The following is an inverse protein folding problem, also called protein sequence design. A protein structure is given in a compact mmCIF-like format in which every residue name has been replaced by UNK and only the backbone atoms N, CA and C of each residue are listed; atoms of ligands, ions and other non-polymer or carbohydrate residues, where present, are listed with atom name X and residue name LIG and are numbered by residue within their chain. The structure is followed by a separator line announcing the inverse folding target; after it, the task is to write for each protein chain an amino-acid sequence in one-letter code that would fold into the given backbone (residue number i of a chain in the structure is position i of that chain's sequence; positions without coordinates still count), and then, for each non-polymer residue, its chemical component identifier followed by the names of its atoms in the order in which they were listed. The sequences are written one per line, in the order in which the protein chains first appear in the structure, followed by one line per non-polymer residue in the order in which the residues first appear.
data_IF_467673072784
#
_entry.id   IF_467673072784
#
_cell.length_a   1.000
_cell.length_b   1.000
_cell.length_c   1.000
_cell.angle_alpha   90.00
_cell.angle_beta   90.00
_cell.angle_gamma   90.00
#
_symmetry.space_group_name_H-M   'P 1'
#
loop_
_entity.id
_entity.type
_entity.pdbx_description
1 polymer ?
#
# COMPACT_ATOMS: atom_id res chain seq x y z
N UNK A 1 12.44 -19.39 40.10
CA UNK A 1 11.05 -20.18 39.76
C UNK A 1 10.17 -19.26 39.75
N UNK A 2 9.60 -17.80 39.66
CA UNK A 2 8.73 -16.60 38.70
C UNK A 2 9.12 -16.40 37.40
N UNK A 3 9.96 -16.44 37.19
CA UNK A 3 10.81 -15.72 35.84
C UNK A 3 10.70 -16.83 34.85
N UNK A 4 10.46 -18.44 35.10
CA UNK A 4 9.95 -19.16 34.15
C UNK A 4 8.92 -19.18 33.74
N UNK A 5 7.77 -18.91 35.05
CA UNK A 5 6.23 -19.40 34.67
C UNK A 5 5.60 -17.82 33.91
N UNK A 6 6.37 -16.57 33.96
CA UNK A 6 5.82 -15.43 33.26
C UNK A 6 5.96 -15.55 31.79
N UNK A 7 7.32 -16.34 31.09
CA UNK A 7 8.34 -16.71 30.46
C UNK A 7 7.22 -17.35 29.29
N UNK A 8 6.28 -18.37 29.69
CA UNK A 8 5.26 -19.41 29.36
C UNK A 8 4.20 -19.00 29.35
N UNK A 9 4.14 -17.61 29.88
CA UNK A 9 2.57 -17.18 29.65
C UNK A 9 2.51 -15.88 28.31
N UNK A 10 3.69 -15.34 28.18
CA UNK A 10 4.23 -14.46 27.26
C UNK A 10 3.93 -15.61 25.57
N UNK A 11 4.71 -16.68 25.56
CA UNK A 11 4.61 -17.68 24.53
C UNK A 11 3.13 -18.18 24.36
N UNK A 12 2.16 -18.45 25.32
CA UNK A 12 1.02 -18.60 25.10
C UNK A 12 0.10 -17.88 24.25
N UNK A 13 0.37 -16.51 24.87
CA UNK A 13 -0.13 -15.31 24.33
C UNK A 13 -0.08 -15.19 22.97
N UNK A 14 1.38 -15.54 22.75
CA UNK A 14 1.31 -15.02 21.03
C UNK A 14 0.96 -16.26 20.40
N UNK A 15 0.80 -17.70 20.63
CA UNK A 15 0.16 -18.75 19.61
C UNK A 15 -1.23 -18.51 19.70
N UNK A 16 -1.85 -17.49 20.61
CA UNK A 16 -3.28 -17.81 20.20
C UNK A 16 -3.72 -16.32 19.47
N UNK A 17 -2.75 -15.70 19.45
CA UNK A 17 -2.61 -14.77 17.98
C UNK A 17 -2.84 -15.16 16.73
N UNK A 18 -2.00 -16.33 16.25
CA UNK A 18 -1.57 -16.94 15.29
C UNK A 18 -2.65 -17.85 15.02
N UNK A 19 -3.76 -18.50 16.06
CA UNK A 19 -4.56 -19.43 15.51
C UNK A 19 -6.27 -18.29 14.86
N UNK A 20 -6.21 -17.02 15.45
CA UNK A 20 -7.36 -16.35 14.80
C UNK A 20 -7.04 -16.17 13.31
N UNK A 21 -6.03 -16.64 12.36
CA UNK A 21 -5.60 -16.42 11.38
C UNK A 21 -5.53 -17.30 10.32
N UNK A 22 -6.01 -18.51 10.91
CA UNK A 22 -6.02 -19.76 10.42
C UNK A 22 -7.39 -19.95 10.02
N UNK A 23 -8.44 -19.36 10.80
CA UNK A 23 -9.94 -19.93 10.86
C UNK A 23 -10.55 -18.63 9.80
N UNK A 24 -9.87 -18.03 9.48
CA UNK A 24 -10.81 -17.18 7.99
C UNK A 24 -10.44 -17.88 6.49
N UNK A 25 -11.01 -18.74 6.58
CA UNK A 25 -11.32 -19.75 5.53
C UNK A 25 -11.81 -18.79 4.36
N UNK A 26 -11.07 -18.05 3.80
CA UNK A 26 -11.62 -17.20 2.64
C UNK A 26 -12.23 -17.64 1.43
N UNK A 27 -12.24 -19.05 1.02
CA UNK A 27 -12.99 -19.67 -0.03
C UNK A 27 -14.16 -20.35 0.42
N UNK A 28 -14.52 -20.44 1.42
CA UNK A 28 -16.52 -20.12 1.55
C UNK A 28 -17.61 -19.59 1.96
N UNK A 29 -17.84 -18.32 1.42
CA UNK A 29 -19.04 -17.19 1.80
C UNK A 29 -18.63 -16.24 1.15
N UNK A 30 -18.52 -15.94 0.21
CA UNK A 30 -18.89 -14.96 -0.57
C UNK A 30 -19.67 -15.04 -1.99
N UNK A 31 -20.86 -15.66 -2.08
CA UNK A 31 -21.75 -15.66 -3.10
C UNK A 31 -22.64 -14.61 -2.82
N UNK A 32 -22.04 -13.86 -3.17
CA UNK A 32 -23.24 -12.44 -3.02
C UNK A 32 -23.92 -12.84 -4.89
N UNK A 33 -25.21 -12.85 -5.16
CA UNK A 33 -26.06 -13.05 -6.29
C UNK A 33 -26.10 -11.36 -6.78
N UNK A 34 -24.69 -10.46 -7.71
CA UNK A 34 -24.76 -9.76 -8.06
C UNK A 34 -24.66 -10.34 -9.35
N UNK A 35 -25.23 -9.71 -10.95
CA UNK A 35 -25.01 -10.08 -12.09
C UNK A 35 -23.87 -9.83 -12.04
N UNK A 36 -22.96 -10.64 -11.88
CA UNK A 36 -21.06 -9.99 -11.59
C UNK A 36 -20.71 -10.05 -13.68
N UNK A 37 -20.13 -9.57 -13.99
CA UNK A 37 -19.45 -10.08 -14.98
C UNK A 37 -18.66 -11.41 -14.78
N UNK A 38 -18.84 -11.90 -15.15
CA UNK A 38 -18.40 -13.70 -14.59
C UNK A 38 -16.71 -13.24 -14.55
N UNK A 39 -16.08 -12.57 -13.63
CA UNK A 39 -14.37 -12.59 -13.28
C UNK A 39 -13.73 -13.74 -14.53
N UNK A 40 -12.82 -13.69 -15.11
CA UNK A 40 -12.02 -14.49 -15.63
C UNK A 40 -10.41 -14.18 -16.04
N UNK A 41 -9.56 -14.64 -14.94
CA UNK A 41 -8.66 -15.06 -15.36
C UNK A 41 -7.71 -14.77 -16.57
N UNK A 42 -8.55 -14.91 -17.68
CA UNK A 42 -8.47 -14.65 -19.49
C UNK A 42 -8.74 -13.57 -19.98
N UNK A 43 -9.78 -12.54 -19.41
CA UNK A 43 -10.62 -11.44 -19.97
C UNK A 43 -10.02 -10.35 -18.93
N UNK A 44 -9.72 -8.93 -19.45
CA UNK A 44 -9.89 -7.92 -19.22
C UNK A 44 -11.25 -7.36 -18.52
N UNK A 45 -10.89 -7.50 -17.33
CA UNK A 45 -11.38 -6.57 -15.91
C UNK A 45 -11.79 -5.59 -16.40
N UNK A 46 -12.64 -4.65 -17.68
CA UNK A 46 -13.33 -3.95 -17.63
C UNK A 46 -14.52 -3.11 -17.00
N UNK A 47 -15.38 -4.01 -16.38
CA UNK A 47 -16.31 -3.97 -15.94
C UNK A 47 -16.00 -3.74 -14.10
N UNK A 48 -14.93 -3.16 -13.53
CA UNK A 48 -14.52 -3.67 -12.32
C UNK A 48 -15.36 -2.53 -12.07
N UNK A 49 -15.96 -3.39 -10.36
CA UNK A 49 -17.15 -2.35 -9.38
C UNK A 49 -16.67 -1.29 -8.95
N UNK A 50 -17.01 -0.09 -9.10
CA UNK A 50 -17.24 1.28 -8.87
C UNK A 50 -16.83 1.02 -7.09
N UNK A 51 -16.40 2.51 -6.53
CA UNK A 51 -16.41 2.79 -5.22
C UNK A 51 -17.34 3.24 -4.51
N UNK A 52 -18.29 3.57 -3.56
CA UNK A 52 -17.93 2.23 -2.49
C UNK A 52 -18.90 1.11 -2.98
N UNK A 53 -17.84 0.13 -3.06
CA UNK A 53 -18.49 -1.49 -2.46
C UNK A 53 -20.31 -1.16 -1.96
N UNK A 54 -21.37 -2.01 -3.05
CA UNK A 54 -22.59 -2.14 -2.25
C UNK A 54 -22.66 -2.73 -0.87
N UNK A 55 -21.89 -4.14 -0.77
CA UNK A 55 -22.11 -4.39 0.40
C UNK A 55 -21.04 -3.58 1.84
N UNK A 56 -21.68 -3.98 2.72
CA UNK A 56 -21.25 -3.47 4.16
C UNK A 56 -19.68 -3.94 4.42
N UNK A 57 -18.99 -2.54 4.60
CA UNK A 57 -17.47 -3.41 4.82
C UNK A 57 -17.03 -2.94 6.04
N UNK A 58 -17.34 -2.10 6.61
CA UNK A 58 -17.53 -2.22 8.40
C UNK A 58 -18.36 -2.89 9.30
N UNK A 59 -18.11 -4.59 8.88
CA UNK A 59 -18.49 -5.68 9.88
C UNK A 59 -17.80 -5.43 10.91
N UNK A 60 -18.63 -5.75 11.94
CA UNK A 60 -18.15 -6.25 13.49
C UNK A 60 -16.28 -6.39 14.06
N UNK A 61 -16.10 -6.74 13.03
CA UNK A 61 -14.76 -7.97 13.02
C UNK A 61 -13.27 -6.28 12.79
N UNK A 62 -14.26 -5.69 11.43
CA UNK A 62 -13.60 -4.58 10.76
C UNK A 62 -13.34 -3.53 11.82
N UNK A 63 -14.14 -3.16 12.15
CA UNK A 63 -14.71 -2.19 13.42
C UNK A 63 -13.59 -2.13 14.46
N UNK A 64 -13.96 -3.58 14.62
CA UNK A 64 -12.82 -3.93 16.32
C UNK A 64 -11.15 -3.90 15.78
N UNK A 65 -11.00 -4.19 14.86
CA UNK A 65 -9.45 -4.21 14.11
C UNK A 65 -8.52 -2.66 13.99
N UNK A 66 -10.20 -1.58 13.39
CA UNK A 66 -9.94 -0.03 13.23
C UNK A 66 -9.44 0.75 14.74
N UNK A 67 -10.49 -0.19 15.94
CA UNK A 67 -10.20 0.73 17.13
C UNK A 67 -8.79 0.15 17.36
N UNK A 68 -7.75 -0.95 17.52
CA UNK A 68 -6.44 -1.29 17.51
C UNK A 68 -5.71 -0.48 16.78
N UNK A 69 -6.00 -0.15 15.74
CA UNK A 69 -5.14 0.26 14.58
C UNK A 69 -5.12 1.45 14.83
N UNK A 70 -6.41 2.14 15.40
CA UNK A 70 -5.91 3.66 15.31
C UNK A 70 -5.39 4.32 16.64
N UNK A 71 -5.90 3.44 17.60
CA UNK A 71 -5.07 3.32 19.21
C UNK A 71 -3.37 3.62 18.78
N UNK A 72 -3.20 2.22 17.47
CA UNK A 72 -1.03 2.33 17.61
C UNK A 72 -1.05 3.65 17.09
N UNK A 73 -1.91 3.62 15.35
CA UNK A 73 -1.43 4.92 14.70
C UNK A 73 -1.72 6.53 16.00
N UNK A 74 -2.46 6.61 16.91
CA UNK A 74 -2.38 7.70 17.51
C UNK A 74 -1.05 7.75 18.56
N UNK A 75 -0.42 6.47 19.22
CA UNK A 75 0.24 6.33 20.07
C UNK A 75 1.69 6.58 19.41
N UNK A 76 1.84 6.36 17.63
CA UNK A 76 3.01 6.68 17.02
C UNK A 76 3.04 8.24 16.61
N UNK A 77 1.73 8.86 16.93
CA UNK A 77 1.80 9.97 16.36
C UNK A 77 2.20 10.96 17.52
N UNK A 78 2.00 10.90 18.74
CA UNK A 78 2.27 11.41 19.95
C UNK A 78 3.36 10.87 19.93
N UNK A 79 4.20 9.70 19.63
CA UNK A 79 5.61 9.27 19.93
C UNK A 79 6.24 10.07 19.22
N UNK A 80 6.33 10.29 17.58
CA UNK A 80 6.88 11.54 16.74
C UNK A 80 6.89 12.57 17.42
N UNK A 81 5.78 13.00 18.30
CA UNK A 81 6.10 15.02 18.51
C UNK A 81 6.66 14.92 19.83
N UNK A 82 7.05 13.63 20.69
CA UNK A 82 8.45 13.81 21.68
C UNK A 82 9.49 13.55 21.42
N UNK A 83 9.98 13.36 19.98
CA UNK A 83 11.21 12.97 19.65
C UNK A 83 12.00 14.60 19.63
N UNK A 84 12.98 15.12 20.15
CA UNK A 84 13.53 16.30 19.98
C UNK A 84 14.46 16.39 19.01
N UNK A 85 14.59 15.73 17.96
CA UNK A 85 15.00 15.79 16.54
C UNK A 85 14.06 14.66 15.40
N UNK A 86 12.93 14.94 14.91
CA UNK A 86 12.31 14.47 13.69
C UNK A 86 12.70 14.18 12.72
N UNK A 87 13.95 14.16 12.56
CA UNK A 87 14.41 14.22 11.19
C UNK A 87 15.04 12.55 11.00
N UNK A 88 15.75 12.71 11.97
CA UNK A 88 16.32 11.22 12.67
C UNK A 88 15.06 9.73 11.91
N UNK A 89 13.98 10.07 12.33
CA UNK A 89 13.05 9.27 11.78
C UNK A 89 12.26 9.47 10.68
N UNK A 90 12.39 10.44 10.69
CA UNK A 90 11.74 10.92 8.92
C UNK A 90 12.95 10.64 7.62
N UNK A 91 14.13 10.56 7.92
CA UNK A 91 15.00 10.03 7.23
C UNK A 91 15.15 8.56 7.35
N UNK A 92 14.77 7.81 8.11
CA UNK A 92 15.31 6.68 8.00
C UNK A 92 14.47 5.43 8.09
N UNK A 93 13.10 5.61 8.51
CA UNK A 93 11.88 5.05 8.56
C UNK A 93 11.24 4.68 7.55
N UNK A 94 10.90 5.43 6.55
CA UNK A 94 11.15 5.80 4.48
C UNK A 94 11.91 5.24 3.97
N UNK A 95 13.49 5.04 4.72
CA UNK A 95 14.36 4.08 3.77
C UNK A 95 14.24 2.64 4.37
N UNK A 96 13.72 2.28 5.27
CA UNK A 96 13.25 0.81 5.45
C UNK A 96 11.76 0.42 4.84
N UNK A 97 10.99 1.44 4.82
CA UNK A 97 9.68 1.29 4.23
C UNK A 97 9.95 0.88 2.89
N UNK A 98 11.01 2.13 2.14
CA UNK A 98 11.61 1.83 0.78
C UNK A 98 11.88 0.39 0.40
N UNK A 99 12.97 -0.05 0.78
CA UNK A 99 13.36 -1.29 0.98
C UNK A 99 12.57 -2.34 0.87
N UNK A 100 11.28 -2.53 2.41
CA UNK A 100 10.68 -3.47 2.05
C UNK A 100 9.99 -3.34 1.10
N UNK A 101 9.27 -2.38 0.90
CA UNK A 101 8.53 -2.01 -0.78
C UNK A 101 8.85 -2.22 -1.87
N UNK A 102 9.95 -2.13 -2.38
CA UNK A 102 10.98 -2.85 -3.43
C UNK A 102 10.65 -4.30 -2.80
N UNK A 103 11.37 -4.85 -2.22
CA UNK A 103 11.17 -6.35 -1.96
C UNK A 103 10.21 -6.97 -2.19
N UNK A 104 8.88 -6.36 -2.10
CA UNK A 104 7.39 -7.22 -2.31
C UNK A 104 7.94 -7.28 -3.77
N UNK A 105 8.51 -6.22 -4.53
CA UNK A 105 8.36 -6.69 -6.31
C UNK A 105 10.04 -7.38 -6.54
N UNK A 106 10.18 -7.83 -5.82
CA UNK A 106 11.63 -8.75 -6.26
C UNK A 106 13.01 -8.12 -6.43
N UNK A 107 12.56 -6.44 -5.78
CA UNK A 107 13.91 -5.93 -6.01
C UNK A 107 14.46 -5.81 -4.42
N UNK A 108 15.65 -6.47 -4.27
CA UNK A 108 16.18 -6.60 -3.23
C UNK A 108 17.55 -5.95 -3.01
N UNK A 109 18.15 -5.28 -2.08
CA UNK A 109 18.92 -4.80 -1.11
C UNK A 109 18.92 -4.21 0.01
N UNK A 110 20.01 -4.33 0.74
CA UNK A 110 20.60 -4.23 1.64
C UNK A 110 20.55 -3.39 2.58
N UNK A 111 19.67 -2.96 4.00
CA UNK A 111 19.84 -1.72 4.77
C UNK A 111 21.38 -0.98 4.67
N UNK A 112 22.01 -2.17 4.73
CA UNK A 112 23.90 -1.31 4.43
C UNK A 112 23.67 -0.58 3.34
N UNK A 113 23.68 -1.29 2.16
CA UNK A 113 23.83 -0.64 1.21
C UNK A 113 22.77 0.73 0.84
N UNK A 114 21.54 0.35 1.41
CA UNK A 114 20.49 1.66 1.11
C UNK A 114 21.18 2.82 1.83
N UNK A 115 21.37 2.61 3.59
CA UNK A 115 21.49 3.87 4.13
C UNK A 115 22.94 4.61 3.68
N UNK A 116 24.21 3.64 3.14
CA UNK A 116 25.73 3.77 2.56
C UNK A 116 25.20 4.93 1.46
N UNK A 117 24.47 4.36 0.28
CA UNK A 117 23.98 5.35 -0.75
C UNK A 117 23.25 6.63 -0.52
N UNK A 118 22.78 6.43 0.62
CA UNK A 118 21.38 7.60 1.10
C UNK A 118 22.31 9.27 1.67
N UNK A 119 23.31 8.56 2.39
CA UNK A 119 24.46 9.44 3.25
C UNK A 119 25.69 9.71 1.86
N UNK A 120 25.60 9.20 0.79
CA UNK A 120 26.57 9.11 -0.16
C UNK A 120 28.19 9.00 0.31
N UNK A 121 28.27 7.73 1.03
CA UNK A 121 29.83 7.35 1.92
C UNK A 121 30.53 6.25 1.20
N UNK A 122 29.68 5.65 -0.07
CA UNK A 122 30.10 4.57 -0.67
C UNK A 122 30.61 4.76 -2.44
N UNK A 123 31.08 3.80 -3.41
CA UNK A 123 30.95 4.02 -4.79
C UNK A 123 29.55 3.89 -5.00
N UNK A 124 29.76 3.76 -6.30
CA UNK A 124 28.24 4.38 -7.17
C UNK A 124 27.09 2.59 -7.01
N UNK A 125 25.86 3.10 -6.20
CA UNK A 125 25.29 2.06 -5.32
C UNK A 125 24.55 1.09 -6.58
N UNK A 126 23.92 -0.12 -6.04
CA UNK A 126 23.45 -1.35 -7.13
C UNK A 126 22.22 -0.73 -8.00
N UNK A 127 21.77 -1.20 -9.08
CA UNK A 127 20.31 -0.92 -9.71
C UNK A 127 19.72 -0.94 -8.30
N UNK A 128 19.26 -2.10 -8.13
CA UNK A 128 18.32 -2.20 -6.93
C UNK A 128 18.06 -0.96 -5.69
N UNK A 129 19.28 -0.80 -5.49
CA UNK A 129 19.25 -0.11 -4.28
C UNK A 129 19.27 1.79 -5.10
N UNK A 130 19.67 1.86 -6.12
CA UNK A 130 18.93 3.10 -6.69
C UNK A 130 17.71 2.95 -6.66
N UNK A 131 16.43 2.36 -7.05
CA UNK A 131 15.69 2.02 -7.00
C UNK A 131 14.48 2.14 -5.91
N UNK A 132 15.23 1.28 -5.21
CA UNK A 132 14.75 1.64 -3.47
C UNK A 132 15.07 2.97 -2.89
N UNK A 133 16.25 3.41 -3.16
CA UNK A 133 16.14 5.32 -3.25
C UNK A 133 14.89 6.51 -3.79
N UNK A 134 14.93 6.16 -5.30
CA UNK A 134 13.67 6.47 -6.06
C UNK A 134 12.50 6.45 -5.20
N UNK A 135 12.39 4.85 -4.37
CA UNK A 135 10.93 5.28 -3.82
C UNK A 135 11.22 6.18 -3.01
N UNK A 136 12.00 6.24 -1.83
CA UNK A 136 12.22 7.35 -0.89
C UNK A 136 11.81 8.63 -1.43
N UNK A 137 12.21 9.12 -3.07
CA UNK A 137 12.36 10.50 -3.52
C UNK A 137 10.78 10.13 -3.75
N UNK A 138 10.04 9.31 -4.22
CA UNK A 138 8.38 9.43 -4.76
C UNK A 138 7.59 10.13 -3.63
N UNK A 139 7.96 9.43 -2.46
CA UNK A 139 7.37 9.78 -1.08
C UNK A 139 7.44 11.17 -1.07
N UNK A 140 8.78 11.40 -1.18
CA UNK A 140 9.11 13.09 -0.82
C UNK A 140 8.38 13.62 -1.79
N UNK A 141 8.23 13.65 -3.47
CA UNK A 141 7.30 14.08 -3.92
C UNK A 141 5.65 14.28 -3.91
N UNK A 142 5.41 13.05 -3.66
CA UNK A 142 3.81 12.83 -3.08
C UNK A 142 3.50 13.71 -1.66
N UNK A 143 4.34 13.78 -1.03
CA UNK A 143 4.17 14.61 -0.09
C UNK A 143 4.10 16.15 -0.54
N UNK A 144 4.94 16.74 -1.23
CA UNK A 144 5.13 17.79 -2.05
C UNK A 144 3.46 18.10 -2.63
N UNK A 145 3.41 17.37 -3.38
CA UNK A 145 2.32 17.51 -3.92
C UNK A 145 0.97 17.64 -3.07
N UNK A 146 0.58 17.04 -1.70
CA UNK A 146 0.22 17.10 -0.96
C UNK A 146 -0.46 18.30 -0.52
N UNK A 147 0.91 18.92 0.03
CA UNK A 147 1.08 20.12 0.88
C UNK A 147 0.13 21.62 -0.34
N UNK A 148 0.08 21.02 -1.81
CA UNK A 148 -0.40 22.03 -2.68
C UNK A 148 -1.77 21.54 -3.07
N UNK A 149 -2.01 20.45 -3.12
CA UNK A 149 -3.48 19.94 -3.93
C UNK A 149 -4.10 18.78 -2.63
N UNK A 150 -5.23 18.20 -2.66
CA UNK A 150 -5.53 16.52 -1.84
C UNK A 150 -5.16 15.73 -2.49
N UNK A 151 -4.89 14.68 -2.34
CA UNK A 151 -4.44 13.57 -3.01
C UNK A 151 -5.58 12.98 -4.17
N UNK A 152 -4.75 12.74 -5.40
CA UNK A 152 -5.42 12.78 -6.40
C UNK A 152 -4.74 11.92 -7.48
N UNK A 153 -5.31 11.47 -8.49
CA UNK A 153 -4.34 10.88 -10.00
C UNK A 153 -3.29 11.55 -10.16
N UNK A 154 -2.98 12.95 -10.34
CA UNK A 154 -2.11 13.53 -10.31
C UNK A 154 -1.06 12.81 -9.56
N UNK A 155 -1.43 13.18 -8.43
CA UNK A 155 -0.43 12.60 -7.48
C UNK A 155 0.06 11.01 -7.88
N UNK A 156 -0.83 10.05 -8.16
CA UNK A 156 -0.05 8.83 -8.41
C UNK A 156 0.80 9.17 -9.26
N UNK A 157 0.49 9.69 -10.16
CA UNK A 157 1.28 9.73 -11.37
C UNK A 157 2.97 10.77 -11.64
N UNK A 158 2.83 11.91 -10.28
CA UNK A 158 4.01 12.25 -9.97
C UNK A 158 4.77 11.41 -9.20
N UNK A 159 4.38 10.26 -7.98
CA UNK A 159 4.69 9.40 -7.88
C UNK A 159 4.93 8.48 -7.96
N UNK A 160 4.59 8.11 -9.39
CA UNK A 160 5.37 6.59 -10.34
C UNK A 160 5.96 7.17 -11.26
N UNK A 161 5.96 8.59 -11.52
CA UNK A 161 7.15 9.01 -12.28
C UNK A 161 8.68 9.42 -12.08
N UNK A 162 8.40 9.71 -10.27
CA UNK A 162 9.69 9.68 -9.08
C UNK A 162 9.83 8.68 -9.21
N UNK A 163 9.44 7.16 -9.07
CA UNK A 163 10.03 6.38 -8.56
C UNK A 163 10.25 5.08 -9.96
N UNK A 164 9.92 5.66 -11.32
CA UNK A 164 10.26 4.93 -12.52
C UNK A 164 11.44 5.79 -13.05
N UNK A 165 11.73 7.36 -12.73
CA UNK A 165 12.66 7.84 -13.44
C UNK A 165 12.23 8.42 -14.75
N UNK A 166 10.55 8.62 -15.14
CA UNK A 166 10.13 8.52 -16.42
C UNK A 166 8.87 8.81 -16.02
N UNK A 167 8.41 9.82 -17.03
CA UNK A 167 7.19 10.44 -17.20
C UNK A 167 6.26 8.79 -17.07
N UNK A 168 5.46 8.66 -16.15
CA UNK A 168 4.04 8.04 -15.87
C UNK A 168 2.79 8.18 -16.56
N UNK A 169 2.89 7.18 -18.02
CA UNK A 169 1.42 7.64 -18.48
C UNK A 169 0.33 6.57 -18.67
N UNK A 170 -0.55 6.82 -18.47
CA UNK A 170 -2.08 5.85 -18.15
C UNK A 170 -1.65 4.75 -19.23
N UNK A 171 -1.36 3.31 -18.83
CA UNK A 171 -1.08 2.45 -20.30
C UNK A 171 -2.08 2.39 -21.35
N UNK A 172 -1.97 2.58 -22.21
CA UNK A 172 -3.19 1.85 -23.70
C UNK A 172 -3.07 0.86 -24.45
N UNK A 173 -1.97 0.17 -24.42
CA UNK A 173 -1.45 -0.95 -24.98
C UNK A 173 -1.87 -2.67 -23.81
N UNK A 174 -2.20 -3.32 -24.47
CA UNK A 174 -3.08 -4.44 -24.23
C UNK A 174 -1.61 -5.60 -23.53
N UNK A 175 -2.32 -6.59 -22.63
CA UNK A 175 -1.56 -7.27 -21.97
C UNK A 175 -0.40 -6.97 -21.15
N UNK A 176 -1.39 -6.39 -20.59
CA UNK A 176 -0.73 -6.42 -18.71
C UNK A 176 -1.32 -7.61 -17.75
N UNK A 177 -0.83 -8.41 -17.20
CA UNK A 177 -1.34 -9.20 -16.29
C UNK A 177 -0.71 -9.09 -15.15
N UNK A 178 -1.34 -9.70 -13.95
CA UNK A 178 -0.96 -10.15 -12.54
C UNK A 178 -1.32 -11.68 -12.60
N UNK A 179 0.52 -11.96 -11.93
CA UNK A 179 0.47 -13.80 -12.07
C UNK A 179 1.87 -14.12 -12.17
N UNK A 180 2.21 -15.36 -12.44
CA UNK A 180 3.68 -15.62 -12.47
C UNK A 180 4.27 -15.17 -13.98
N UNK A 181 4.71 -14.56 -14.00
CA UNK A 181 5.42 -14.44 -15.50
C UNK A 181 6.21 -15.44 -16.02
N UNK A 182 6.79 -16.66 -14.93
CA UNK A 182 7.71 -17.48 -15.39
C UNK A 182 6.62 -18.63 -16.11
N UNK A 183 5.38 -18.81 -15.07
CA UNK A 183 4.81 -19.86 -15.99
C UNK A 183 3.82 -19.31 -16.72
N UNK A 184 3.67 -17.83 -17.08
CA UNK A 184 2.51 -17.23 -17.73
C UNK A 184 1.26 -17.56 -16.98
N UNK A 185 1.23 -17.91 -15.81
CA UNK A 185 -0.12 -18.30 -15.21
C UNK A 185 -0.55 -17.35 -15.13
N UNK A 186 -1.48 -16.32 -15.53
CA UNK A 186 -2.51 -15.72 -14.94
C UNK A 186 -3.55 -15.79 -14.41
N UNK A 187 -3.52 -14.44 -13.08
CA UNK A 187 -4.58 -14.76 -11.90
C UNK A 187 -5.52 -13.55 -12.34
N UNK A 188 -4.85 -12.30 -12.81
CA UNK A 188 -5.71 -11.22 -12.70
C UNK A 188 -5.21 -10.74 -14.38
N UNK A 189 -6.35 -10.31 -15.72
CA UNK A 189 -6.32 -9.06 -16.19
C UNK A 189 -6.75 -8.12 -15.94
N UNK A 190 -6.17 -6.75 -15.55
CA UNK A 190 -6.93 -5.30 -15.00
C UNK A 190 -7.36 -5.20 -16.10
N UNK A 191 -8.15 -3.73 -15.87
CA UNK A 191 -8.84 -3.14 -17.23
C UNK A 191 -8.40 -2.64 -18.24
N UNK A 192 -8.45 -3.41 -19.56
CA UNK A 192 -8.00 -2.65 -20.76
C UNK A 192 -8.24 -1.41 -21.39
N UNK A 193 -7.48 -0.66 -22.34
CA UNK A 193 -8.25 0.45 -23.05
C UNK A 193 -8.14 2.01 -22.42
N UNK A 194 -7.45 3.03 -22.84
CA UNK A 194 -6.90 4.23 -22.03
C UNK A 194 -7.81 4.56 -21.37
N UNK A 195 -9.11 5.16 -22.21
CA UNK A 195 -10.67 5.74 -21.77
C UNK A 195 -11.10 4.97 -20.63
N UNK A 196 -10.98 3.48 -20.47
CA UNK A 196 -11.68 2.64 -19.67
C UNK A 196 -10.75 3.00 -18.36
N UNK A 197 -9.38 2.91 -18.36
CA UNK A 197 -8.56 3.17 -17.34
C UNK A 197 -8.76 4.34 -16.89
N UNK A 198 -8.50 5.23 -17.60
CA UNK A 198 -8.84 7.09 -17.11
C UNK A 198 -10.48 7.17 -16.63
N UNK A 199 -10.96 6.39 -16.97
CA UNK A 199 -12.80 6.36 -16.36
C UNK A 199 -12.66 5.81 -14.86
N UNK A 200 -12.16 4.46 -14.57
CA UNK A 200 -12.04 3.68 -13.26
C UNK A 200 -11.08 4.92 -12.36
N UNK A 201 -9.78 5.57 -12.80
CA UNK A 201 -9.01 6.26 -12.27
C UNK A 201 -9.95 7.64 -11.55
N UNK A 202 -10.96 8.25 -12.43
CA UNK A 202 -11.81 9.23 -12.41
C UNK A 202 -12.60 8.72 -11.53
N UNK A 203 -13.26 8.05 -11.25
CA UNK A 203 -13.98 7.39 -10.36
C UNK A 203 -13.42 6.99 -8.80
N UNK A 204 -12.35 6.63 -9.06
CA UNK A 204 -11.52 6.24 -7.80
C UNK A 204 -11.51 7.57 -7.41
N UNK A 205 -10.87 8.87 -7.98
CA UNK A 205 -10.69 10.18 -7.41
C UNK A 205 -11.51 10.87 -6.80
N UNK A 206 -12.93 10.43 -6.96
CA UNK A 206 -14.41 11.18 -6.81
C UNK A 206 -14.22 10.35 -5.63
N UNK A 207 -14.31 8.98 -4.91
CA UNK A 207 -14.74 8.67 -4.18
C UNK A 207 -13.38 8.84 -2.93
N UNK A 208 -11.86 9.48 -3.05
CA UNK A 208 -11.51 10.33 -2.88
C UNK A 208 -12.14 11.45 -1.75
N UNK A 209 -12.71 12.26 -2.72
CA UNK A 209 -13.41 13.19 -2.25
C UNK A 209 -14.84 13.10 -1.46
N UNK A 210 -15.11 12.20 -1.77
CA UNK A 210 -16.86 11.52 -1.60
C UNK A 210 -16.81 11.73 0.41
N UNK A 211 -17.88 12.31 0.81
CA UNK A 211 -18.31 12.08 1.60
C UNK A 211 -18.91 11.07 2.42
N UNK A 212 -18.48 9.88 2.76
CA UNK A 212 -19.23 8.54 2.73
C UNK A 212 -19.28 8.44 4.23
N UNK A 213 -19.72 8.18 5.17
CA UNK A 213 -19.68 7.67 6.83
C UNK A 213 -18.69 6.44 6.66
N UNK A 214 -17.93 6.35 6.13
CA UNK A 214 -16.71 5.30 6.43
C UNK A 214 -15.73 5.61 7.07
N UNK A 215 -14.75 4.62 7.46
CA UNK A 215 -13.65 5.24 8.35
C UNK A 215 -12.82 5.28 7.65
N UNK A 216 -11.72 6.52 8.34
CA UNK A 216 -10.60 6.66 6.84
C UNK A 216 -9.26 5.01 6.68
N UNK A 217 -9.52 4.37 7.69
CA UNK A 217 -8.29 3.37 7.25
C UNK A 217 -9.49 2.45 6.44
N UNK A 218 -10.63 2.24 6.55
CA UNK A 218 -11.70 1.54 5.30
C UNK A 218 -11.31 1.94 4.12
N UNK A 219 -11.74 3.05 4.11
CA UNK A 219 -11.01 3.87 2.56
C UNK A 219 -10.02 3.82 2.22
N UNK A 220 -8.63 3.93 3.33
CA UNK A 220 -7.40 3.87 2.73
C UNK A 220 -7.90 2.27 1.74
N UNK A 221 -8.09 1.39 2.84
CA UNK A 221 -7.87 0.11 1.90
C UNK A 221 -8.35 -0.08 0.56
N UNK A 222 -9.99 0.27 0.66
CA UNK A 222 -10.71 0.62 -0.59
C UNK A 222 -10.11 1.14 -1.83
N UNK A 223 -9.42 2.31 -1.60
CA UNK A 223 -8.76 3.11 -2.37
C UNK A 223 -7.61 2.37 -2.88
N UNK A 224 -6.63 1.30 -1.91
CA UNK A 224 -5.91 0.63 -2.08
C UNK A 224 -5.95 -0.55 -2.91
N UNK A 225 -7.31 -1.23 -2.73
CA UNK A 225 -7.67 -2.08 -3.68
C UNK A 225 -7.78 -2.03 -4.97
N UNK A 226 -8.59 -0.65 -4.80
CA UNK A 226 -9.01 -0.26 -6.68
C UNK A 226 -7.85 0.23 -7.11
N UNK A 227 -7.22 0.94 -6.46
CA UNK A 227 -6.07 1.20 -7.26
C UNK A 227 -4.89 0.14 -7.89
N UNK A 228 -4.88 -0.56 -6.90
CA UNK A 228 -3.90 -1.90 -7.99
C UNK A 228 -5.10 -3.02 -8.47
N UNK A 229 -6.18 -3.01 -8.47
CA UNK A 229 -7.34 -3.41 -9.62
C UNK A 229 -7.07 -2.78 -11.10
N UNK A 230 -7.60 -1.48 -10.95
CA UNK A 230 -7.02 -0.62 -12.17
C UNK A 230 -5.92 -0.86 -12.67
N UNK A 231 -5.13 -0.64 -11.95
CA UNK A 231 -3.16 -1.15 -12.32
C UNK A 231 -2.75 -0.41 -13.42
N UNK A 232 -3.10 0.88 -13.06
CA UNK A 232 -3.35 2.06 -14.29
C UNK A 232 -1.81 2.22 -14.91
N UNK A 233 -0.74 1.99 -14.55
CA UNK A 233 0.67 2.12 -15.19
C UNK A 233 1.46 0.85 -15.88
N UNK A 234 2.37 1.21 -16.50
CA UNK A 234 2.96 -0.17 -16.86
C UNK A 234 3.57 -1.05 -16.28
N UNK A 235 4.08 -0.16 -15.00
CA UNK A 235 4.96 -0.35 -14.34
C UNK A 235 4.99 0.09 -12.44
N UNK A 236 5.79 -0.33 -11.53
CA UNK A 236 5.36 0.59 -9.93
C UNK A 236 4.11 0.48 -9.39
N UNK A 237 3.09 0.23 -9.91
CA UNK A 237 1.54 0.55 -9.45
C UNK A 237 1.43 0.01 -8.12
N UNK A 238 2.00 -1.19 -7.52
CA UNK A 238 2.53 -1.60 -5.99
C UNK A 238 3.08 -0.88 -5.04
N UNK A 239 4.12 -0.19 -5.75
CA UNK A 239 4.91 0.24 -4.88
C UNK A 239 4.40 2.40 -5.00
N UNK A 240 3.77 2.28 -6.09
CA UNK A 240 2.72 3.80 -5.98
C UNK A 240 1.55 3.68 -5.55
N UNK A 241 0.99 2.41 -4.95
CA UNK A 241 0.22 2.51 -4.21
C UNK A 241 0.13 2.42 -2.83
N UNK A 242 1.14 1.37 -2.25
CA UNK A 242 1.71 1.97 -0.81
C UNK A 242 2.17 3.14 -0.22
N UNK A 243 2.69 4.45 -1.48
CA UNK A 243 3.21 5.37 -0.91
C UNK A 243 1.68 6.27 -0.80
N UNK A 244 0.68 5.90 -1.59
CA UNK A 244 -0.66 6.53 -1.57
C UNK A 244 -1.24 6.20 -0.61
N UNK A 245 -0.70 4.72 0.73
CA UNK A 245 -1.72 4.82 1.93
C UNK A 245 -0.85 5.91 2.80
N UNK A 246 0.46 5.84 2.52
CA UNK A 246 0.75 6.74 3.86
C UNK A 246 0.65 8.18 3.35
N UNK A 247 0.30 8.84 2.12
CA UNK A 247 -0.16 9.81 2.10
C UNK A 247 -1.46 10.41 2.24
N UNK A 248 -2.28 9.08 2.11
CA UNK A 248 -3.97 9.26 2.76
C UNK A 248 -3.55 9.51 4.59
N UNK A 249 -3.06 9.21 4.97
CA UNK A 249 -2.78 8.76 6.18
C UNK A 249 -2.83 10.30 6.71
N UNK A 250 -1.83 10.91 6.28
CA UNK A 250 -1.11 12.52 6.15
C UNK A 250 -2.78 13.06 6.31
N UNK A 251 -2.97 13.00 4.75
CA UNK A 251 -4.31 13.99 4.40
C UNK A 251 -5.30 13.63 5.45
N UNK A 252 -5.42 12.32 5.75
CA UNK A 252 -6.61 12.23 7.03
C UNK A 252 -6.36 12.58 8.40
N UNK A 253 -5.29 13.23 9.08
CA UNK A 253 -4.54 13.55 9.58
C UNK A 253 -4.13 12.42 10.96
N UNK A 254 -4.52 11.16 10.52
CA UNK A 254 -3.53 9.79 11.34
C UNK A 254 -2.55 9.72 11.55
N UNK A 255 -2.01 10.56 10.58
CA UNK A 255 -0.24 10.40 10.58
C UNK A 255 0.65 12.05 9.93
N UNK A 256 1.19 12.69 11.04
CA UNK A 256 1.83 13.72 11.04
C UNK A 256 3.06 13.56 10.11
N UNK A 257 3.69 12.41 9.68
CA UNK A 257 5.33 12.23 9.52
C UNK A 257 5.32 11.00 8.63
N UNK A 258 5.75 10.68 7.76
CA UNK A 258 5.58 9.33 6.68
C UNK A 258 6.62 8.49 7.14
N UNK A 259 6.23 8.19 8.55
CA UNK A 259 7.07 7.25 9.35
C UNK A 259 6.38 5.61 9.88
N UNK A 260 5.49 5.54 8.75
CA UNK A 260 4.93 3.92 8.77
C UNK A 260 5.61 3.20 8.09
N UNK A 261 6.08 1.89 8.66
CA UNK A 261 7.13 0.71 8.05
C UNK A 261 5.73 -0.43 7.80
N UNK A 262 4.97 0.08 6.92
CA UNK A 262 3.80 -1.19 6.65
C UNK A 262 4.14 -2.10 5.88
N UNK A 263 5.13 -2.10 4.90
CA UNK A 263 5.84 -2.65 4.09
C UNK A 263 6.77 -4.01 4.24
N UNK A 264 7.39 -3.40 5.88
CA UNK A 264 8.25 -3.87 6.49
C UNK A 264 6.97 -5.34 7.00
N UNK A 265 5.74 -5.07 7.68
CA UNK A 265 5.32 -6.27 8.08
C UNK A 265 4.53 -6.65 7.11
N UNK A 266 4.00 -6.23 6.17
CA UNK A 266 3.85 -7.22 4.81
C UNK A 266 4.63 -8.11 4.21
N UNK A 267 6.12 -7.82 4.33
CA UNK A 267 7.30 -9.07 3.52
C UNK A 267 7.32 -10.00 4.85
N UNK A 268 7.18 -9.33 6.36
CA UNK A 268 7.22 -10.35 7.74
C UNK A 268 6.04 -11.40 7.55
N UNK A 269 4.80 -11.37 6.88
CA UNK A 269 3.04 -12.18 7.04
C UNK A 269 3.09 -12.48 6.29
N UNK A 270 4.02 -12.70 4.28
CA UNK A 270 3.30 -12.94 3.32
C UNK A 270 3.26 -15.10 3.63
#
# INVERSE_FOLDING_TARGET
NQAYADMSMQSTRHRDMFKISEKIDMSEKLVYSFPMATYSPDIPYNELPPLPPAEVVETVPVLKAIIDAKEKLAELRTACQLIPNPEIITSTIPLREARASSEIENIVTTNDELFRAAWHVDAEPSPATKEALRYNSALHAGLSSLSQRPLSEKTAKIVCSTLLDTPAEVRSLPGTFIGNPVTQQRLYIPPEGKEIIEGHLAAWEDYIYSNHDVDSLVKMALLHYQFEAIHPFYDGNGRTGRILNVLHLIQEELLELPVLYLSGYIVGNK
#
